data_IF_709236157870
#
_entry.id   IF_709236157870
#
_cell.length_a   1.000
_cell.length_b   1.000
_cell.length_c   1.000
_cell.angle_alpha   90.00
_cell.angle_beta   90.00
_cell.angle_gamma   90.00
#
_symmetry.space_group_name_H-M   'P 1'
#
loop_
_entity.id
_entity.type
_entity.pdbx_description
1 polymer ?
#
# COMPACT_ATOMS: atom_id res chain seq x y z
N UNK A 1 17.40 -2.28 5.25
CA UNK A 1 18.29 -1.19 4.66
C UNK A 1 16.97 -0.28 4.98
N UNK A 2 17.44 0.89 5.65
CA UNK A 2 16.68 2.38 5.72
C UNK A 2 16.39 3.25 5.11
N UNK A 3 15.59 3.40 4.61
CA UNK A 3 15.19 4.78 3.50
C UNK A 3 15.49 5.82 3.85
N UNK A 4 15.73 7.12 3.63
CA UNK A 4 16.12 8.02 3.97
C UNK A 4 16.36 9.34 3.10
N UNK A 5 15.20 9.60 2.46
CA UNK A 5 14.39 10.41 1.58
C UNK A 5 15.92 11.87 1.26
N UNK A 6 15.97 12.63 2.41
CA UNK A 6 16.76 13.34 1.94
C UNK A 6 18.53 13.11 1.62
N UNK A 7 18.83 12.20 1.32
CA UNK A 7 20.12 11.76 1.21
C UNK A 7 19.85 10.98 -0.13
N UNK A 8 18.88 10.50 -0.89
CA UNK A 8 18.16 10.17 -1.74
C UNK A 8 18.00 11.21 -3.15
N UNK A 9 17.60 12.73 -2.19
CA UNK A 9 16.75 13.78 -2.92
C UNK A 9 18.07 14.75 -3.54
N UNK A 10 19.33 14.86 -2.51
CA UNK A 10 20.62 15.23 -2.34
C UNK A 10 21.53 13.97 -3.81
N UNK A 11 21.67 13.34 -3.82
CA UNK A 11 22.41 12.21 -4.57
C UNK A 11 21.93 12.31 -6.16
N UNK A 12 20.42 12.53 -6.12
CA UNK A 12 19.79 12.71 -7.41
C UNK A 12 20.01 13.96 -8.15
N UNK A 13 19.88 15.34 -6.92
CA UNK A 13 20.46 16.54 -7.49
C UNK A 13 21.96 16.71 -7.67
N UNK A 14 23.13 15.88 -7.44
CA UNK A 14 23.90 15.38 -7.29
C UNK A 14 24.59 14.97 -9.05
N UNK A 15 23.72 14.57 -9.57
CA UNK A 15 23.68 13.51 -10.61
C UNK A 15 22.51 14.92 -11.74
N UNK A 16 21.98 15.69 -11.63
CA UNK A 16 21.05 16.51 -12.53
C UNK A 16 20.20 15.68 -12.91
N UNK A 17 19.63 14.81 -12.10
CA UNK A 17 18.11 14.05 -12.16
C UNK A 17 16.98 13.70 -11.26
N UNK A 18 15.71 14.01 -11.87
CA UNK A 18 15.02 14.36 -11.14
C UNK A 18 14.34 12.96 -10.13
N UNK A 19 13.72 13.19 -8.80
CA UNK A 19 13.83 12.28 -8.01
C UNK A 19 12.42 12.70 -7.91
N UNK A 20 11.27 11.40 -7.76
CA UNK A 20 10.12 11.32 -7.28
C UNK A 20 9.59 9.71 -6.09
N UNK A 21 8.72 9.98 -5.33
CA UNK A 21 7.96 9.15 -5.27
C UNK A 21 6.68 8.32 -5.42
N UNK A 22 6.57 7.34 -6.21
CA UNK A 22 5.79 6.72 -6.80
C UNK A 22 5.20 5.45 -5.76
N UNK A 23 3.59 6.38 -5.13
CA UNK A 23 3.11 4.96 -5.04
C UNK A 23 3.63 4.85 -3.49
N UNK A 24 3.82 5.39 -2.77
CA UNK A 24 4.45 5.85 -1.39
C UNK A 24 4.14 6.75 -0.45
N UNK A 25 4.25 6.55 0.89
CA UNK A 25 3.79 7.31 1.64
C UNK A 25 5.78 8.19 2.78
N UNK A 26 5.31 8.61 2.71
CA UNK A 26 6.99 10.14 3.73
C UNK A 26 5.87 10.55 5.13
N UNK A 27 6.71 10.54 6.07
CA UNK A 27 6.67 11.86 6.49
C UNK A 27 6.16 12.73 6.88
N UNK A 28 5.12 13.58 7.58
CA UNK A 28 5.43 15.20 7.06
C UNK A 28 6.72 16.37 7.00
N UNK A 29 7.57 15.26 8.14
CA UNK A 29 8.47 16.09 8.65
C UNK A 29 9.92 15.62 7.49
N UNK A 30 9.88 14.55 6.88
CA UNK A 30 11.12 14.23 5.78
C UNK A 30 10.43 14.50 4.81
N UNK A 31 9.26 14.69 3.98
CA UNK A 31 8.92 15.52 3.12
C UNK A 31 9.15 17.23 3.00
N UNK A 32 9.12 17.77 4.31
CA UNK A 32 9.28 19.45 4.19
C UNK A 32 10.44 19.32 4.77
N UNK A 33 11.43 18.37 4.81
CA UNK A 33 13.17 18.69 4.97
C UNK A 33 13.22 18.59 3.43
N UNK A 34 12.80 18.29 2.04
CA UNK A 34 12.93 18.19 0.69
C UNK A 34 12.09 18.73 -0.23
N UNK A 35 10.91 19.17 0.12
CA UNK A 35 9.97 19.89 -0.24
C UNK A 35 10.48 21.19 -1.46
N UNK A 36 11.23 21.94 -1.05
CA UNK A 36 12.15 22.80 -1.84
C UNK A 36 13.24 22.68 -2.83
N UNK A 37 13.61 21.50 -2.83
CA UNK A 37 14.85 21.03 -4.13
C UNK A 37 13.92 21.14 -4.91
N UNK A 38 14.18 21.45 -5.97
CA UNK A 38 14.05 21.72 -7.81
C UNK A 38 13.88 20.04 -8.20
N UNK A 39 14.86 18.91 -7.49
CA UNK A 39 14.97 18.14 -8.19
C UNK A 39 14.06 16.65 -7.65
N UNK A 40 13.43 17.61 -6.62
CA UNK A 40 12.23 16.75 -5.87
C UNK A 40 11.16 16.87 -6.52
N UNK A 41 10.74 16.49 -7.27
CA UNK A 41 8.85 16.38 -7.72
C UNK A 41 7.69 16.32 -7.31
N UNK A 42 8.35 15.46 -6.17
CA UNK A 42 6.91 14.97 -5.38
C UNK A 42 6.73 14.38 -4.83
N UNK A 43 5.38 13.71 -4.02
CA UNK A 43 5.26 12.05 -3.37
C UNK A 43 4.02 11.79 -4.61
N UNK A 44 3.50 10.79 -4.57
CA UNK A 44 2.03 10.46 -5.48
C UNK A 44 2.06 8.88 -4.27
N UNK A 45 0.51 8.99 -3.46
CA UNK A 45 0.64 8.09 -3.01
C UNK A 45 -0.43 8.46 -2.19
N UNK A 46 -0.95 6.73 -1.00
CA UNK A 46 -2.37 6.77 -0.01
C UNK A 46 -2.02 7.78 0.98
N UNK A 47 -0.86 8.25 1.16
CA UNK A 47 -0.46 9.03 2.50
C UNK A 47 -0.98 8.42 3.74
N UNK A 48 -0.86 9.07 4.91
CA UNK A 48 -0.74 8.70 6.03
C UNK A 48 -2.11 7.94 6.60
N UNK A 49 -3.25 9.00 6.40
CA UNK A 49 -4.22 8.49 6.79
C UNK A 49 -5.02 7.22 6.46
N UNK A 50 -4.98 7.07 4.90
CA UNK A 50 -5.22 6.02 3.49
C UNK A 50 -4.70 5.01 4.28
N UNK A 51 -3.22 4.88 4.45
CA UNK A 51 -2.10 3.56 5.06
C UNK A 51 -2.99 3.15 6.43
N UNK A 52 -3.04 4.18 7.39
CA UNK A 52 -3.65 3.43 8.23
C UNK A 52 -5.23 3.17 7.99
N UNK A 53 -5.76 3.89 7.59
CA UNK A 53 -7.15 3.28 7.76
C UNK A 53 -7.19 2.04 6.53
N UNK A 54 -6.55 1.23 5.91
CA UNK A 54 -6.41 0.60 4.99
C UNK A 54 -5.81 -0.65 6.28
N UNK A 55 -4.74 -0.61 6.95
CA UNK A 55 -5.12 -2.06 7.85
C UNK A 55 -6.05 -2.09 8.96
N UNK A 56 -6.68 -0.51 9.35
CA UNK A 56 -8.10 -0.36 9.76
C UNK A 56 -8.88 -1.66 9.43
N UNK A 57 -9.58 -0.88 8.42
CA UNK A 57 -10.86 -1.68 7.56
C UNK A 57 -10.30 -3.19 7.67
N UNK A 58 -8.89 -3.88 6.78
CA UNK A 58 -8.89 -5.34 7.26
C UNK A 58 -8.99 -5.57 8.42
N UNK A 59 -7.78 -5.04 9.73
CA UNK A 59 -8.20 -5.55 10.87
C UNK A 59 -10.06 -5.92 11.28
N UNK A 60 -11.15 -4.82 11.02
CA UNK A 60 -12.48 -4.83 11.07
C UNK A 60 -13.17 -6.05 10.68
N UNK A 61 -12.72 -6.18 9.19
CA UNK A 61 -13.42 -6.99 8.24
C UNK A 61 -13.30 -8.52 9.06
N UNK A 62 -11.85 -8.69 9.03
CA UNK A 62 -11.52 -10.33 10.07
C UNK A 62 -12.37 -10.39 11.13
N UNK A 63 -12.47 -9.23 12.05
CA UNK A 63 -12.43 -9.54 13.75
C UNK A 63 -14.58 -9.42 13.36
N UNK A 64 -15.38 -8.87 12.56
CA UNK A 64 -16.42 -9.16 12.28
C UNK A 64 -17.34 -9.95 11.32
N UNK A 65 -16.38 -9.79 10.45
CA UNK A 65 -17.48 -10.64 9.22
C UNK A 65 -16.51 -11.88 9.10
N UNK A 66 -15.50 -12.51 9.92
CA UNK A 66 -15.14 -13.98 9.55
C UNK A 66 -15.01 -14.35 10.91
N UNK A 67 -15.31 -15.76 10.47
CA UNK A 67 -15.22 -16.98 12.11
C UNK A 67 -14.30 -17.37 12.17
N UNK A 68 -13.52 -17.02 13.57
CA UNK A 68 -11.77 -17.15 14.35
C UNK A 68 -11.46 -16.40 14.96
N UNK A 69 -10.91 -16.33 15.99
CA UNK A 69 -10.09 -15.56 17.23
C UNK A 69 -8.70 -15.90 17.28
N UNK A 70 -7.39 -16.55 15.95
CA UNK A 70 -6.20 -17.11 16.20
C UNK A 70 -5.74 -16.18 15.29
N UNK A 71 -5.08 -15.09 15.43
CA UNK A 71 -4.37 -13.79 14.12
C UNK A 71 -2.89 -14.08 14.20
N UNK A 72 -2.11 -14.03 12.95
CA UNK A 72 -1.06 -13.65 12.94
C UNK A 72 -1.02 -12.97 11.56
N UNK A 73 -0.54 -11.32 12.50
CA UNK A 73 -0.46 -10.06 12.42
C UNK A 73 1.31 -9.70 11.05
N UNK A 74 1.11 -9.81 10.48
CA UNK A 74 2.54 -10.02 9.60
C UNK A 74 3.03 -8.32 8.92
N UNK A 75 3.89 -7.57 10.30
CA UNK A 75 4.01 -6.01 9.82
C UNK A 75 5.24 -6.06 8.59
N UNK A 76 5.62 -6.75 8.70
CA UNK A 76 6.45 -6.54 6.88
C UNK A 76 7.65 -5.87 7.54
N UNK A 77 7.91 -4.43 6.46
CA UNK A 77 9.08 -3.55 6.97
C UNK A 77 8.73 -2.54 7.96
N UNK A 78 7.95 -2.25 8.29
CA UNK A 78 7.71 -2.01 9.75
C UNK A 78 8.74 -1.15 10.88
N UNK A 79 9.99 -2.50 11.10
CA UNK A 79 10.65 -2.49 12.32
C UNK A 79 11.74 -1.05 11.35
N UNK A 80 12.06 -1.69 10.43
CA UNK A 80 13.53 -1.20 9.43
C UNK A 80 13.05 -0.07 9.27
N UNK A 81 11.91 1.02 8.33
CA UNK A 81 11.87 2.67 8.91
C UNK A 81 10.14 2.35 7.67
N UNK A 82 9.84 1.39 7.24
CA UNK A 82 8.85 1.28 6.26
C UNK A 82 7.85 2.20 6.87
N UNK A 83 7.60 3.38 6.37
CA UNK A 83 6.33 4.13 6.93
C UNK A 83 4.66 3.31 6.32
N UNK A 84 4.84 3.32 5.62
CA UNK A 84 3.66 2.87 4.50
C UNK A 84 3.25 1.69 5.98
N UNK A 85 3.90 0.47 5.91
CA UNK A 85 4.20 -0.87 6.62
C UNK A 85 3.70 0.11 8.32
N UNK A 86 4.27 0.46 8.46
CA UNK A 86 4.56 1.10 10.07
C UNK A 86 2.66 1.88 10.40
N UNK A 87 2.33 2.74 9.70
CA UNK A 87 0.57 2.88 9.47
C UNK A 87 0.13 1.87 9.32
N UNK A 88 0.00 1.32 8.47
CA UNK A 88 -0.91 -0.01 8.16
C UNK A 88 -1.18 -0.79 9.56
N UNK A 89 0.15 -1.62 10.26
CA UNK A 89 0.34 -2.06 11.39
C UNK A 89 -0.41 -1.19 12.29
N UNK A 90 0.14 0.35 12.76
CA UNK A 90 -0.76 0.83 13.75
C UNK A 90 -1.95 0.81 13.77
N UNK A 91 -3.05 0.75 12.25
CA UNK A 91 -3.98 1.12 12.23
C UNK A 91 -5.00 -0.03 12.54
N UNK A 92 -4.22 -1.36 11.94
CA UNK A 92 -5.01 -2.74 12.87
C UNK A 92 -4.81 -3.03 14.22
N UNK A 93 -3.71 -2.47 14.61
CA UNK A 93 -3.21 -2.48 16.13
C UNK A 93 -4.45 -1.83 17.01
N UNK A 94 -4.66 -0.65 16.60
CA UNK A 94 -5.88 0.43 17.32
C UNK A 94 -7.38 -0.46 17.21
N UNK A 95 -7.52 -1.14 15.72
CA UNK A 95 -8.92 -2.07 15.67
C UNK A 95 -8.77 -2.85 16.81
N UNK A 96 -7.95 -3.87 16.90
CA UNK A 96 -7.93 -5.10 17.59
C UNK A 96 -7.89 -4.20 19.01
N UNK A 97 -7.08 -3.50 19.84
CA UNK A 97 -7.35 -2.83 20.85
C UNK A 97 -8.27 -2.38 21.06
N UNK A 98 -9.34 -1.73 20.16
CA UNK A 98 -10.56 -1.35 20.28
C UNK A 98 -11.80 -2.38 20.71
N UNK A 99 -11.04 -3.62 20.34
CA UNK A 99 -12.47 -4.89 20.19
C UNK A 99 -11.88 -5.48 21.49
N UNK A 100 -10.79 -6.13 22.02
CA UNK A 100 -10.04 -6.85 22.52
C UNK A 100 -9.54 -6.46 23.70
N UNK A 101 -9.35 -5.04 23.72
CA UNK A 101 -9.16 -4.31 25.26
C UNK A 101 -7.66 -4.00 24.94
N UNK A 102 -6.42 -3.20 26.27
CA UNK A 102 -5.31 -3.02 26.20
C UNK A 102 -4.55 -4.27 25.76
N UNK A 103 -3.73 -4.44 25.09
CA UNK A 103 -2.54 -5.40 24.27
C UNK A 103 -1.45 -5.30 25.08
N UNK A 104 -0.92 -4.74 26.35
CA UNK A 104 0.10 -4.82 27.05
C UNK A 104 1.11 -3.90 26.64
N UNK A 105 1.15 -3.64 25.90
CA UNK A 105 2.62 -2.44 25.16
C UNK A 105 2.00 -1.33 23.95
N UNK A 106 2.35 -0.40 24.09
CA UNK A 106 2.37 1.12 23.17
C UNK A 106 1.88 0.47 22.07
N UNK A 107 1.07 0.82 21.27
CA UNK A 107 0.45 0.67 19.49
C UNK A 107 1.69 0.42 18.58
N UNK A 108 2.14 1.47 19.07
CA UNK A 108 3.88 2.21 18.13
C UNK A 108 4.74 1.00 18.25
N UNK A 109 5.01 0.87 19.59
CA UNK A 109 6.18 0.23 19.89
C UNK A 109 5.77 -1.76 19.31
N UNK A 110 4.55 -1.98 19.49
CA UNK A 110 4.47 -3.21 19.08
C UNK A 110 4.56 -3.24 17.54
N UNK A 111 4.42 -2.06 16.75
CA UNK A 111 4.01 -1.91 15.03
C UNK A 111 5.36 -2.17 14.95
N UNK A 112 6.40 -1.62 15.59
CA UNK A 112 7.70 -1.30 15.21
C UNK A 112 8.93 -3.16 15.95
N UNK A 113 8.03 -3.62 16.27
CA UNK A 113 8.83 -4.41 17.25
C UNK A 113 10.11 -5.56 16.23
N UNK A 114 11.10 -5.41 16.66
CA UNK A 114 12.14 -6.17 15.34
C UNK A 114 11.81 -7.81 15.82
N UNK A 115 11.11 -8.10 17.08
CA UNK A 115 10.92 -9.52 17.32
C UNK A 115 9.19 -10.32 17.52
N UNK A 116 9.08 -11.18 17.27
CA UNK A 116 7.37 -11.92 16.97
C UNK A 116 6.98 -11.56 18.44
N UNK A 117 5.59 -11.20 18.65
CA UNK A 117 5.04 -10.41 19.71
C UNK A 117 3.71 -11.33 19.85
N UNK A 118 3.48 -12.28 21.12
CA UNK A 118 2.58 -12.90 21.38
C UNK A 118 1.80 -12.31 22.06
N UNK A 119 -0.04 -12.21 21.87
CA UNK A 119 -0.90 -11.48 22.86
C UNK A 119 -1.88 -12.11 22.73
N UNK A 120 -2.48 -12.29 24.21
CA UNK A 120 -3.67 -12.74 24.39
C UNK A 120 -5.09 -11.19 24.68
N UNK A 121 -4.51 -10.96 23.99
CA UNK A 121 -6.32 -9.90 24.35
C UNK A 121 -7.67 -9.98 24.31
N UNK A 122 -8.11 -9.64 25.48
CA UNK A 122 -9.90 -10.32 25.35
C UNK A 122 -10.50 -11.68 24.88
N UNK A 123 -9.08 -12.66 25.36
CA UNK A 123 -9.46 -13.88 24.97
C UNK A 123 -9.51 -14.65 23.65
N UNK A 124 -8.15 -13.75 22.87
CA UNK A 124 -7.95 -13.65 21.14
C UNK A 124 -6.68 -14.35 21.26
N UNK A 125 -5.91 -14.99 20.68
CA UNK A 125 -4.62 -15.34 20.38
C UNK A 125 -4.28 -14.20 19.13
N UNK A 126 -3.38 -13.25 19.21
CA UNK A 126 -2.41 -12.09 18.30
C UNK A 126 -1.33 -12.50 18.54
N UNK A 127 -0.39 -12.82 17.13
CA UNK A 127 0.96 -13.09 16.94
C UNK A 127 1.41 -11.96 16.21
N UNK A 128 1.95 -10.46 16.82
CA UNK A 128 2.67 -9.50 15.49
C UNK A 128 4.11 -9.88 15.31
N UNK A 129 3.96 -10.09 14.00
CA UNK A 129 5.13 -10.88 13.20
C UNK A 129 5.68 -10.08 12.10
N UNK A 130 7.46 -9.35 12.44
CA UNK A 130 7.58 -8.48 11.85
C UNK A 130 9.09 -9.02 10.94
N UNK A 131 9.21 -8.35 9.68
CA UNK A 131 9.71 -8.74 8.52
C UNK A 131 9.16 -8.89 7.26
N UNK A 132 9.92 -8.69 6.46
CA UNK A 132 9.30 -9.12 4.84
C UNK A 132 9.26 -10.95 4.61
N UNK A 133 8.28 -11.57 4.79
CA UNK A 133 8.40 -12.94 4.09
C UNK A 133 8.76 -13.20 3.03
N UNK A 134 9.30 -12.39 2.38
CA UNK A 134 10.13 -12.38 0.88
C UNK A 134 11.40 -12.59 1.18
N UNK A 135 12.03 -12.54 2.36
CA UNK A 135 13.53 -13.02 2.71
C UNK A 135 13.28 -14.07 3.16
N UNK A 136 14.44 -15.23 2.60
CA UNK A 136 14.10 -16.36 3.05
C UNK A 136 14.44 -16.79 4.65
N UNK A 137 14.89 -15.93 4.95
CA UNK A 137 15.42 -16.18 6.79
C UNK A 137 13.85 -15.87 7.56
N UNK A 138 12.89 -14.51 7.05
CA UNK A 138 11.66 -14.69 7.74
C UNK A 138 10.45 -15.22 7.05
N UNK A 139 11.02 -15.77 5.43
CA UNK A 139 9.63 -16.82 4.89
C UNK A 139 9.86 -18.17 5.91
N UNK A 140 11.04 -18.76 5.89
CA UNK A 140 11.25 -19.87 7.18
C UNK A 140 10.20 -19.85 8.33
N UNK A 141 10.91 -18.95 8.86
CA UNK A 141 10.66 -18.37 10.79
C UNK A 141 9.04 -18.64 10.52
N UNK A 142 8.26 -17.56 9.68
CA UNK A 142 6.65 -17.69 9.75
C UNK A 142 6.39 -19.09 8.93
N UNK A 143 6.60 -19.68 8.05
CA UNK A 143 6.04 -21.10 7.80
C UNK A 143 6.23 -21.70 8.85
N UNK A 144 7.30 -21.78 9.59
CA UNK A 144 7.59 -22.94 11.26
C UNK A 144 6.70 -21.81 12.15
N UNK A 145 6.24 -20.68 12.15
CA UNK A 145 5.26 -20.93 13.43
C UNK A 145 3.56 -20.84 12.99
N UNK A 146 3.82 -20.89 11.63
CA UNK A 146 2.07 -21.15 10.86
C UNK A 146 1.93 -22.73 11.38
N UNK A 147 2.69 -23.54 10.96
CA UNK A 147 3.14 -25.42 10.99
C UNK A 147 3.07 -25.46 12.60
N UNK A 148 3.36 -25.17 13.51
CA UNK A 148 3.38 -25.55 14.67
C UNK A 148 2.14 -24.47 15.47
N UNK A 149 1.74 -23.86 15.48
CA UNK A 149 0.35 -23.07 15.87
C UNK A 149 -0.77 -22.90 15.10
N UNK A 150 -1.73 -23.27 15.53
CA UNK A 150 -3.32 -22.81 15.01
C UNK A 150 -3.52 -21.76 14.71
N UNK A 151 -3.51 -21.45 13.55
CA UNK A 151 -4.55 -19.42 13.47
C UNK A 151 -5.26 -19.57 12.33
N UNK A 152 -6.43 -19.01 12.31
CA UNK A 152 -7.76 -18.82 11.59
C UNK A 152 -7.37 -17.67 10.22
N UNK A 153 -6.40 -16.90 11.19
CA UNK A 153 -6.25 -15.49 9.87
C UNK A 153 -4.41 -15.31 9.71
N UNK A 154 -4.64 -15.42 8.94
CA UNK A 154 -3.28 -13.96 8.29
C UNK A 154 -3.31 -13.02 8.08
N UNK A 155 -2.99 -11.85 8.88
CA UNK A 155 -3.42 -10.77 8.08
C UNK A 155 -1.70 -10.06 7.60
N UNK A 156 -1.33 -9.41 6.55
CA UNK A 156 -0.05 -8.92 6.01
C UNK A 156 -0.21 -7.52 5.33
N UNK A 157 0.93 -6.73 5.75
CA UNK A 157 1.06 -5.41 5.24
C UNK A 157 1.54 -5.06 3.88
N UNK A 158 1.61 -6.63 3.09
CA UNK A 158 1.82 -6.67 2.14
C UNK A 158 1.93 -8.39 1.20
N UNK A 159 2.21 -8.32 0.65
CA UNK A 159 1.50 -9.80 -0.21
C UNK A 159 2.63 -10.91 0.53
N UNK A 160 2.17 -12.23 0.82
CA UNK A 160 2.41 -13.50 0.96
C UNK A 160 2.92 -14.99 0.54
N UNK A 161 3.15 -13.99 -0.73
CA UNK A 161 3.14 -15.54 -2.49
C UNK A 161 3.82 -16.28 -1.48
N UNK A 162 4.89 -16.45 -1.24
CA UNK A 162 5.65 -17.09 -0.69
C UNK A 162 5.44 -18.33 0.47
N UNK A 163 4.31 -17.76 1.20
CA UNK A 163 3.54 -19.05 2.10
C UNK A 163 1.78 -19.47 1.62
N UNK A 164 1.72 -19.41 0.46
CA UNK A 164 0.16 -19.49 0.31
C UNK A 164 0.21 -21.33 0.15
N UNK A 165 1.34 -21.86 -0.05
CA UNK A 165 1.29 -23.47 0.42
C UNK A 165 1.15 -24.26 1.88
N UNK A 166 1.73 -23.00 2.95
CA UNK A 166 1.57 -23.51 3.83
C UNK A 166 0.25 -22.61 4.73
N UNK A 167 -0.17 -21.69 3.84
CA UNK A 167 -1.66 -21.16 4.25
C UNK A 167 -3.20 -22.28 4.08
N UNK A 168 -2.59 -22.65 2.84
CA UNK A 168 -3.66 -23.66 2.08
C UNK A 168 -3.37 -25.14 3.49
N UNK A 169 -2.24 -25.43 3.39
CA UNK A 169 -2.19 -26.72 4.06
C UNK A 169 -2.81 -26.68 5.35
N UNK A 170 -2.57 -25.59 6.37
CA UNK A 170 -3.17 -25.45 7.60
C UNK A 170 -4.32 -24.60 7.59
N UNK A 171 -4.69 -23.93 6.42
CA UNK A 171 -6.41 -23.95 6.31
C UNK A 171 -6.46 -22.56 6.99
N UNK A 172 -5.19 -21.70 6.83
CA UNK A 172 -5.63 -20.27 7.08
C UNK A 172 -5.83 -19.22 6.12
N UNK A 173 -6.95 -18.56 6.45
CA UNK A 173 -7.47 -17.24 5.90
C UNK A 173 -6.65 -16.27 5.77
N UNK A 174 -6.52 -15.60 4.32
CA UNK A 174 -5.30 -14.46 4.39
C UNK A 174 -6.44 -13.00 4.51
N UNK A 175 -5.60 -12.39 4.73
CA UNK A 175 -5.65 -10.74 4.25
C UNK A 175 -4.42 -9.86 3.85
N UNK A 176 -4.38 -9.43 3.30
CA UNK A 176 -3.59 -8.17 2.48
C UNK A 176 -3.64 -6.62 2.04
N UNK A 177 -2.65 -6.11 2.46
CA UNK A 177 -2.61 -4.97 1.48
C UNK A 177 -1.60 -4.89 0.64
N UNK A 178 -1.85 -5.17 -0.61
CA UNK A 178 -1.22 -5.86 -1.80
C UNK A 178 -1.52 -4.95 -3.11
N UNK A 179 -2.03 -5.70 -3.75
CA UNK A 179 -2.49 -5.15 -5.67
C UNK A 179 -3.11 -6.62 -6.23
N UNK A 180 -3.69 -5.59 -7.48
CA UNK A 180 -4.94 -6.83 -8.15
C UNK A 180 -3.77 -7.43 -9.67
N UNK A 181 -3.68 -8.53 -8.75
CA UNK A 181 -2.59 -9.81 -9.87
C UNK A 181 -3.03 -10.73 -10.59
N UNK A 182 -2.59 -11.64 -10.71
CA UNK A 182 -3.58 -12.93 -11.26
C UNK A 182 -3.23 -13.91 -9.81
N UNK A 183 -2.60 -13.85 -9.44
CA UNK A 183 -1.95 -14.92 -7.42
C UNK A 183 -3.43 -14.56 -6.99
N UNK A 184 -3.61 -13.53 -6.78
CA UNK A 184 -4.37 -12.89 -5.50
C UNK A 184 -5.86 -13.04 -6.19
N UNK A 185 -6.32 -13.55 -7.57
CA UNK A 185 -7.44 -13.54 -8.26
C UNK A 185 -7.16 -15.18 -8.10
N UNK A 186 -6.44 -16.06 -7.99
CA UNK A 186 -6.22 -17.42 -8.13
C UNK A 186 -6.61 -17.68 -6.51
N UNK A 187 -6.54 -16.68 -5.93
CA UNK A 187 -6.21 -17.34 -4.26
C UNK A 187 -7.75 -16.67 -3.58
N UNK A 188 -8.42 -15.59 -4.22
CA UNK A 188 -9.79 -15.80 -4.41
C UNK A 188 -10.83 -16.54 -4.87
N UNK A 189 -10.21 -17.37 -5.75
CA UNK A 189 -10.79 -18.25 -6.42
C UNK A 189 -10.85 -19.65 -5.53
N UNK A 190 -9.88 -19.68 -4.51
CA UNK A 190 -9.58 -20.64 -3.92
C UNK A 190 -10.24 -20.72 -2.79
N UNK A 191 -10.26 -19.45 -2.36
CA UNK A 191 -11.03 -18.46 -1.00
C UNK A 191 -9.83 -18.79 0.21
N UNK A 192 -8.82 -19.01 -0.16
CA UNK A 192 -7.91 -19.06 1.06
C UNK A 192 -7.54 -17.02 1.06
N UNK A 193 -7.34 -16.60 0.49
CA UNK A 193 -7.30 -14.73 0.25
C UNK A 193 -8.99 -14.12 0.42
N UNK A 194 -9.21 -13.45 1.62
CA UNK A 194 -10.77 -13.40 1.77
C UNK A 194 -10.81 -11.36 1.87
N UNK A 195 -9.82 -11.22 2.04
CA UNK A 195 -9.46 -9.11 1.53
C UNK A 195 -7.84 -8.84 1.03
N UNK A 196 -8.57 -7.79 0.40
CA UNK A 196 -7.62 -7.13 -0.38
C UNK A 196 -7.57 -5.74 -0.57
N UNK A 197 -6.97 -4.91 0.52
CA UNK A 197 -6.53 -3.44 -0.06
C UNK A 197 -5.48 -3.45 -0.99
N UNK A 198 -5.93 -3.60 -2.28
CA UNK A 198 -4.88 -3.80 -3.54
C UNK A 198 -4.71 -2.53 -4.34
N UNK A 199 -3.43 -2.03 -4.55
CA UNK A 199 -3.24 -1.38 -6.17
C UNK A 199 -3.10 -1.74 -7.52
N UNK A 200 -3.54 -0.87 -7.95
CA UNK A 200 -3.99 -1.11 -9.50
C UNK A 200 -2.80 -0.72 -10.35
N UNK A 201 -2.54 -1.83 -11.39
CA UNK A 201 -1.38 -1.68 -12.48
C UNK A 201 -1.19 -0.50 -12.98
N UNK A 202 -1.59 0.68 -13.20
CA UNK A 202 -1.44 1.88 -13.34
C UNK A 202 -1.26 3.45 -12.68
N UNK A 203 -1.31 2.67 -10.86
CA UNK A 203 -1.11 3.62 -10.05
C UNK A 203 0.13 4.33 -10.28
N UNK A 204 1.16 3.96 -11.13
CA UNK A 204 2.37 4.94 -11.25
C UNK A 204 2.19 5.79 -12.54
N UNK A 205 1.35 5.91 -12.96
CA UNK A 205 0.88 6.43 -14.15
C UNK A 205 0.66 8.07 -14.28
N UNK A 206 0.44 8.77 -13.03
CA UNK A 206 0.22 10.19 -13.33
C UNK A 206 1.76 10.61 -12.69
N UNK A 207 2.75 9.54 -11.74
CA UNK A 207 4.39 9.62 -11.22
C UNK A 207 4.99 9.83 -12.91
N UNK A 208 4.39 8.50 -13.28
CA UNK A 208 5.50 9.01 -14.99
C UNK A 208 5.03 10.01 -15.56
N UNK A 209 3.82 11.02 -15.53
CA UNK A 209 3.64 12.14 -16.40
C UNK A 209 3.89 13.10 -15.86
N UNK A 210 4.02 13.52 -14.40
CA UNK A 210 5.13 14.28 -13.73
C UNK A 210 6.51 14.20 -13.95
N UNK A 211 7.45 13.21 -13.91
CA UNK A 211 8.49 13.06 -14.55
C UNK A 211 8.50 13.30 -16.09
N UNK A 212 8.04 13.31 -16.66
CA UNK A 212 7.80 13.05 -18.42
C UNK A 212 7.96 14.38 -18.38
N UNK A 213 6.84 15.56 -18.35
CA UNK A 213 6.79 16.74 -17.92
C UNK A 213 7.82 17.49 -17.52
N UNK A 214 8.48 17.20 -16.09
CA UNK A 214 9.82 17.44 -15.84
C UNK A 214 10.97 17.38 -16.76
N UNK A 215 11.01 15.77 -17.48
CA UNK A 215 12.37 15.72 -18.09
C UNK A 215 12.24 16.64 -19.53
N UNK A 216 10.75 16.80 -20.13
CA UNK A 216 10.86 17.82 -21.64
C UNK A 216 10.85 18.95 -21.12
N UNK A 217 10.95 19.69 -19.79
CA UNK A 217 11.15 20.86 -19.75
C UNK A 217 10.46 22.00 -18.78
N UNK A 218 9.52 21.73 -18.63
CA UNK A 218 7.92 21.80 -17.69
C UNK A 218 8.04 21.52 -16.34
N UNK A 219 9.33 21.32 -15.63
CA UNK A 219 9.28 20.97 -14.07
C UNK A 219 8.59 22.10 -13.37
N UNK A 220 9.22 23.13 -13.80
CA UNK A 220 8.71 24.64 -12.66
C UNK A 220 7.02 24.95 -13.30
N UNK A 221 6.38 24.31 -14.00
CA UNK A 221 5.07 24.35 -14.23
C UNK A 221 3.92 23.36 -13.51
N UNK A 222 4.85 22.25 -13.07
CA UNK A 222 4.31 21.17 -12.48
C UNK A 222 4.71 20.75 -10.97
N UNK A 223 4.33 22.06 -9.94
CA UNK A 223 4.74 22.17 -8.36
C UNK A 223 3.50 23.12 -8.03
N UNK A 224 3.73 22.14 -6.89
CA UNK A 224 2.28 23.08 -5.77
C UNK A 224 2.77 24.34 -4.91
N UNK A 225 2.43 25.24 -5.57
CA UNK A 225 3.19 26.75 -4.82
C UNK A 225 4.95 27.11 -5.24
N UNK A 226 4.95 26.34 -5.70
CA UNK A 226 6.63 26.36 -6.44
C UNK A 226 7.58 24.96 -5.40
N UNK A 227 6.80 24.31 -4.53
CA UNK A 227 7.18 23.25 -3.93
C UNK A 227 7.10 22.18 -4.76
N UNK A 228 8.02 20.76 -4.30
CA UNK A 228 7.35 19.67 -4.67
C UNK A 228 5.97 19.31 -4.17
N UNK A 229 5.24 18.43 -5.01
CA UNK A 229 3.86 18.20 -4.77
C UNK A 229 3.73 17.03 -3.77
N UNK A 230 2.69 17.18 -2.88
CA UNK A 230 1.60 16.10 -2.49
C UNK A 230 0.79 15.54 -2.88
N UNK A 231 0.81 14.77 -3.74
CA UNK A 231 -0.85 14.11 -4.63
C UNK A 231 -1.28 12.50 -3.96
N UNK A 232 -2.93 12.88 -3.51
CA UNK A 232 -3.47 11.38 -3.07
C UNK A 232 -3.73 10.39 -3.93
N UNK A 233 -3.24 9.09 -3.69
CA UNK A 233 -3.99 7.78 -4.47
C UNK A 233 -4.07 6.77 -3.20
N UNK A 234 -5.28 6.12 -3.55
CA UNK A 234 -5.90 5.23 -2.63
C UNK A 234 -5.48 3.80 -3.02
N UNK A 235 -5.96 2.80 -2.22
CA UNK A 235 -6.65 1.70 -2.60
C UNK A 235 -7.68 1.28 -3.27
N UNK A 236 -8.03 -0.17 -3.78
CA UNK A 236 -9.54 -0.14 -4.25
C UNK A 236 -9.48 -1.79 -3.31
N UNK A 237 -10.44 -2.03 -2.92
CA UNK A 237 -10.52 -3.36 -1.81
C UNK A 237 -11.47 -4.34 -2.12
N UNK A 238 -11.34 -5.30 -2.53
CA UNK A 238 -12.04 -6.39 -2.68
C UNK A 238 -12.32 -7.54 -1.85
N UNK A 239 -13.58 -7.69 -0.58
CA UNK A 239 -13.57 -8.73 -0.14
C UNK A 239 -14.24 -10.42 -0.37
N UNK A 240 -14.45 -10.59 -1.70
CA UNK A 240 -15.20 -11.61 -2.43
C UNK A 240 -14.46 -11.40 -3.61
N UNK A 241 -14.39 -12.80 -4.34
CA UNK A 241 -13.88 -13.01 -5.69
C UNK A 241 -14.64 -12.25 -6.32
N UNK A 242 -15.98 -12.61 -6.42
CA UNK A 242 -17.14 -11.18 -7.49
C UNK A 242 -16.28 -10.30 -7.66
N UNK A 243 -16.01 -9.09 -5.86
CA UNK A 243 -15.70 -7.92 -6.44
C UNK A 243 -14.33 -7.82 -7.14
N UNK A 244 -13.39 -9.18 -6.95
CA UNK A 244 -12.45 -8.72 -7.42
C UNK A 244 -12.76 -8.89 -8.54
N UNK A 245 -12.80 -9.58 -9.34
CA UNK A 245 -13.46 -10.03 -10.91
C UNK A 245 -13.84 -8.73 -11.44
N UNK A 246 -14.98 -8.11 -10.89
CA UNK A 246 -15.77 -6.97 -10.88
C UNK A 246 -14.47 -5.84 -11.67
N UNK A 247 -13.51 -5.93 -10.39
CA UNK A 247 -12.51 -4.77 -10.41
C UNK A 247 -11.11 -4.90 -11.94
N UNK A 248 -11.03 -6.51 -11.60
CA UNK A 248 -9.72 -6.68 -12.16
C UNK A 248 -9.39 -6.16 -13.73
N UNK A 249 -10.35 -6.27 -14.36
CA UNK A 249 -10.19 -5.89 -15.70
C UNK A 249 -9.68 -4.12 -15.66
N UNK A 250 -10.42 -3.14 -14.95
CA UNK A 250 -9.73 -1.79 -14.83
C UNK A 250 -8.66 -2.05 -14.16
N UNK A 251 -8.48 -2.76 -13.22
CA UNK A 251 -7.35 -3.10 -12.21
C UNK A 251 -5.65 -3.05 -12.91
N UNK A 252 -5.92 -3.90 -13.71
CA UNK A 252 -4.85 -4.62 -14.94
C UNK A 252 -4.53 -4.60 -16.03
N UNK A 253 -5.85 -4.05 -16.85
CA UNK A 253 -6.08 -3.95 -18.61
C UNK A 253 -5.26 -3.06 -19.02
N UNK A 254 -4.85 -3.56 -19.79
CA UNK A 254 -4.13 -2.50 -21.12
C UNK A 254 -4.59 -1.52 -21.80
N UNK A 255 -5.88 -1.48 -21.93
CA UNK A 255 -7.11 -0.42 -22.57
C UNK A 255 -7.22 0.08 -21.85
N UNK A 256 -8.15 -0.30 -20.35
CA UNK A 256 -9.51 0.06 -19.55
C UNK A 256 -8.77 0.17 -18.40
N UNK A 257 -7.25 0.51 -17.82
CA UNK A 257 -6.82 0.65 -16.86
C UNK A 257 -7.84 1.48 -15.91
N UNK A 258 -6.98 1.93 -14.77
CA UNK A 258 -7.36 2.91 -13.98
C UNK A 258 -6.97 4.54 -14.34
N UNK A 259 -5.69 4.49 -15.11
CA UNK A 259 -5.57 5.40 -15.98
C UNK A 259 -4.55 5.07 -17.31
N UNK A 260 -5.56 5.11 -18.30
CA UNK A 260 -5.06 4.71 -19.54
C UNK A 260 -3.81 5.76 -20.21
N UNK A 261 -3.70 5.43 -21.45
CA UNK A 261 -2.84 6.14 -22.06
C UNK A 261 -3.65 7.93 -22.17
N UNK A 262 -4.93 7.89 -22.82
CA UNK A 262 -5.37 9.08 -22.96
C UNK A 262 -5.37 10.00 -22.09
N UNK A 263 -5.85 9.28 -20.83
CA UNK A 263 -6.02 10.05 -19.32
C UNK A 263 -4.37 10.60 -19.69
N UNK A 264 -3.42 9.87 -19.38
CA UNK A 264 -1.88 10.81 -19.19
C UNK A 264 -1.45 11.04 -20.03
N UNK A 265 -2.05 11.08 -21.14
CA UNK A 265 -1.40 12.09 -22.41
C UNK A 265 -2.01 13.19 -22.26
N UNK A 266 -3.46 13.18 -21.83
CA UNK A 266 -4.16 14.68 -21.23
C UNK A 266 -3.51 15.44 -20.54
N UNK A 267 -2.57 14.91 -19.09
CA UNK A 267 -1.91 15.80 -18.12
C UNK A 267 -0.63 15.99 -18.61
N UNK A 268 -0.28 15.49 -19.67
CA UNK A 268 1.74 15.59 -20.10
C UNK A 268 1.83 17.39 -21.46
N UNK A 269 2.33 17.98 -21.21
CA UNK A 269 2.20 18.97 -21.84
C UNK A 269 2.86 19.17 -23.29
N UNK A 270 3.89 18.07 -23.30
CA UNK A 270 3.93 17.53 -25.02
C UNK A 270 3.20 17.27 -25.75
N UNK A 271 1.90 16.50 -24.73
CA UNK A 271 0.63 16.18 -25.86
C UNK A 271 -0.59 16.88 -25.69
N UNK A 272 -0.75 17.36 -24.59
CA UNK A 272 -1.96 18.45 -24.24
C UNK A 272 -1.05 19.92 -23.58
N UNK A 273 -1.29 20.81 -24.70
CA UNK A 273 -0.84 21.95 -24.39
C UNK A 273 -1.67 22.96 -23.12
N UNK A 274 -2.69 22.37 -22.99
CA UNK A 274 -3.83 22.72 -22.14
C UNK A 274 -3.43 21.87 -20.92
N UNK A 275 -2.46 21.07 -20.73
CA UNK A 275 -2.11 20.18 -19.08
C UNK A 275 -1.24 21.51 -18.72
N UNK A 276 -1.56 21.12 -17.22
CA UNK A 276 -1.19 21.56 -15.92
C UNK A 276 -1.21 20.71 -14.77
N UNK A 277 -0.72 21.82 -13.53
CA UNK A 277 -0.27 21.02 -12.72
C UNK A 277 -1.81 20.66 -11.76
N UNK A 278 -2.88 21.41 -12.08
CA UNK A 278 -4.51 21.29 -11.50
C UNK A 278 -4.86 20.18 -12.05
N UNK A 279 -5.02 19.80 -13.48
CA UNK A 279 -5.33 18.87 -14.13
C UNK A 279 -4.80 17.44 -13.71
N UNK A 280 -3.52 17.78 -13.58
CA UNK A 280 -2.45 16.24 -12.87
C UNK A 280 -2.87 16.13 -11.50
N UNK A 281 -2.64 17.25 -10.97
CA UNK A 281 -3.59 16.81 -9.68
C UNK A 281 -5.11 16.16 -9.69
N UNK A 282 -6.15 16.40 -10.31
CA UNK A 282 -7.24 16.14 -10.28
C UNK A 282 -7.67 15.16 -10.69
N UNK A 283 -7.03 14.70 -11.85
CA UNK A 283 -6.49 13.24 -12.28
C UNK A 283 -5.90 12.45 -11.50
N UNK A 284 -5.30 12.67 -10.56
CA UNK A 284 -3.99 12.01 -9.98
C UNK A 284 -4.69 11.89 -8.61
N UNK A 285 -6.01 12.46 -7.92
CA UNK A 285 -6.84 12.51 -6.86
C UNK A 285 -8.30 11.44 -6.85
N UNK A 286 -8.40 11.89 -8.04
CA UNK A 286 -10.00 10.58 -8.67
C UNK A 286 -9.24 9.33 -9.00
N UNK A 287 -9.13 9.04 -7.95
CA UNK A 287 -8.59 7.06 -8.01
C UNK A 287 -9.41 6.36 -7.72
N UNK A 288 -10.36 6.53 -7.06
CA UNK A 288 -11.57 5.58 -6.64
C UNK A 288 -11.97 4.71 -7.59
N UNK A 289 -12.51 3.48 -7.80
CA UNK A 289 -12.55 2.58 -8.80
C UNK A 289 -14.13 3.06 -9.28
N UNK A 290 -14.83 3.90 -8.65
CA UNK A 290 -16.20 4.29 -9.51
C UNK A 290 -15.53 5.52 -10.15
N UNK A 291 -14.45 6.55 -9.97
CA UNK A 291 -14.02 7.41 -10.90
C UNK A 291 -13.38 6.59 -12.02
N UNK A 292 -12.72 5.75 -11.85
CA UNK A 292 -12.01 5.15 -13.14
C UNK A 292 -13.20 4.37 -13.93
N UNK A 293 -14.16 4.13 -13.36
CA UNK A 293 -14.83 3.48 -14.40
C UNK A 293 -15.68 4.60 -15.42
N UNK A 294 -16.10 5.80 -14.55
CA UNK A 294 -17.04 6.36 -15.00
C UNK A 294 -15.74 7.11 -16.40
N UNK A 295 -14.24 7.54 -16.60
CA UNK A 295 -13.86 8.09 -17.17
C UNK A 295 -13.37 6.62 -18.04
N UNK A 296 -14.36 5.13 -18.22
CA UNK A 296 -14.59 4.42 -19.15
C UNK A 296 -15.63 4.74 -19.66
N UNK A 297 -16.51 5.40 -19.18
CA UNK A 297 -18.24 6.01 -19.76
C UNK A 297 -18.80 3.89 -19.50
N UNK A 298 -18.61 3.76 -17.93
CA UNK A 298 -19.03 2.43 -18.01
C UNK A 298 -19.90 2.33 -16.45
#
# INVERSE_FOLDING_TARGET
>A
ITYNLSREVEYCESRGVYYMLASGTVSEEEFESVADNPYFLGVTGPGSEIERQAGADMAEYFINEMEGDSYILCTGGAAVGNEMHRLRTVGALEVFAAHFGDLGTEIEELAVSEEPVRLTPGGIRLTVYPGYTSREEVEKAVTEELENNDYDFALSMFSMYSMVDVLRKEGVKQGVVDCYSMTNKELFEDGTLCYVAGKYSSTIGPSFAAMYNAVTGYADEFRENGRAFRMTQGYWTSKSKEEYNAKYALATGIYVNAYNYEDLGSVMKVYDETASFERLKALTESWTYEEAKARRGE
#
